data_IF_113517131787
#
_entry.id   IF_113517131787
#
_cell.length_a   1.000
_cell.length_b   1.000
_cell.length_c   1.000
_cell.angle_alpha   90.00
_cell.angle_beta   90.00
_cell.angle_gamma   90.00
#
_symmetry.space_group_name_H-M   'P 1'
#
loop_
_entity.id
_entity.type
_entity.pdbx_description
1 polymer ?
#
# COMPACT_ATOMS: atom_id res chain seq x y z
N UNK A 1 -11.60 -18.00 -27.86
CA UNK A 1 -10.11 -16.72 -28.18
C UNK A 1 -10.36 -15.42 -27.31
N UNK A 2 -9.70 -15.80 -26.51
CA UNK A 2 -9.00 -14.50 -25.31
C UNK A 2 -7.90 -14.76 -24.49
N UNK A 3 -6.79 -14.36 -24.31
CA UNK A 3 -6.07 -13.43 -24.44
C UNK A 3 -5.15 -13.68 -23.67
N UNK A 4 -3.87 -14.17 -24.10
CA UNK A 4 -2.80 -14.19 -23.25
C UNK A 4 -1.98 -12.71 -23.70
N UNK A 5 -2.15 -12.18 -22.78
CA UNK A 5 -1.60 -10.52 -22.25
C UNK A 5 0.36 -11.39 -22.02
N UNK A 6 0.45 -11.28 -23.01
CA UNK A 6 2.42 -11.27 -22.95
C UNK A 6 2.86 -9.69 -22.84
N UNK A 7 2.08 -9.05 -21.96
CA UNK A 7 3.08 -7.54 -21.66
C UNK A 7 4.50 -8.25 -20.90
N UNK A 8 6.05 -8.13 -21.18
CA UNK A 8 7.08 -8.18 -20.60
C UNK A 8 7.22 -7.03 -19.15
N UNK A 9 6.91 -8.40 -17.96
CA UNK A 9 7.44 -7.43 -16.82
C UNK A 9 8.61 -6.67 -17.23
N UNK A 10 8.19 -5.36 -17.18
CA UNK A 10 9.65 -4.33 -17.10
C UNK A 10 10.47 -5.09 -15.84
N UNK A 11 11.63 -5.42 -15.85
CA UNK A 11 12.50 -5.64 -14.41
C UNK A 11 13.06 -4.76 -14.27
N UNK A 12 12.36 -3.95 -13.02
CA UNK A 12 13.31 -2.82 -12.31
C UNK A 12 14.88 -3.27 -12.26
N UNK A 13 15.46 -2.15 -12.59
CA UNK A 13 17.34 -2.76 -12.22
C UNK A 13 16.88 -2.11 -10.71
N UNK A 14 18.43 -2.08 -10.25
CA UNK A 14 18.67 -1.23 -8.76
C UNK A 14 18.19 -0.01 -8.50
N UNK A 15 18.10 0.92 -9.34
CA UNK A 15 18.08 2.08 -9.25
C UNK A 15 16.64 2.31 -9.44
N UNK A 16 15.81 1.98 -10.12
CA UNK A 16 14.57 1.88 -10.92
C UNK A 16 14.02 1.08 -9.30
N UNK A 17 14.10 0.43 -8.68
CA UNK A 17 13.67 -0.35 -7.32
C UNK A 17 13.99 0.60 -6.22
N UNK A 18 15.20 1.17 -6.49
CA UNK A 18 15.12 2.84 -5.26
C UNK A 18 13.84 4.00 -5.80
N UNK A 19 13.54 4.33 -6.83
CA UNK A 19 12.52 5.59 -7.20
C UNK A 19 11.26 4.39 -6.77
N UNK A 20 11.08 3.36 -7.06
CA UNK A 20 9.60 3.53 -6.43
C UNK A 20 9.39 2.77 -5.33
N UNK A 21 10.51 2.34 -4.49
CA UNK A 21 10.34 2.36 -3.02
C UNK A 21 10.64 3.62 -2.51
N UNK A 22 10.55 4.84 -2.51
CA UNK A 22 10.82 6.22 -1.91
C UNK A 22 9.55 6.47 -2.94
N UNK A 23 8.97 6.61 -3.73
CA UNK A 23 7.46 6.85 -3.86
C UNK A 23 6.49 5.79 -3.05
N UNK A 24 6.57 4.78 -2.62
CA UNK A 24 5.47 3.62 -1.64
C UNK A 24 5.72 4.44 -0.94
N UNK A 25 7.00 4.84 -0.52
CA UNK A 25 7.05 5.16 1.28
C UNK A 25 6.62 6.62 1.07
N UNK A 26 6.65 7.09 0.38
CA UNK A 26 6.13 8.90 0.01
C UNK A 26 4.10 8.47 0.12
N UNK A 27 3.82 7.83 -0.44
CA UNK A 27 2.20 7.64 0.10
C UNK A 27 1.90 6.78 0.76
N UNK A 28 2.25 6.15 1.55
CA UNK A 28 2.81 5.14 2.95
C UNK A 28 2.59 6.81 3.89
N UNK A 29 3.61 7.59 3.90
CA UNK A 29 3.42 9.00 4.66
C UNK A 29 2.43 9.68 4.81
N UNK A 30 2.07 10.06 3.19
CA UNK A 30 0.44 10.61 2.95
C UNK A 30 -0.72 10.21 3.57
N UNK A 31 -0.78 8.98 4.05
CA UNK A 31 -1.82 8.15 4.45
C UNK A 31 -1.99 8.66 5.83
N UNK A 32 -0.48 8.00 6.34
CA UNK A 32 -0.32 8.26 8.19
C UNK A 32 -0.73 9.50 8.65
N UNK A 33 0.10 10.56 7.74
CA UNK A 33 -0.28 12.23 7.99
C UNK A 33 -1.27 12.71 7.72
N UNK A 34 -2.69 11.82 7.47
CA UNK A 34 -3.41 12.25 7.00
C UNK A 34 -5.11 11.45 7.63
N UNK A 35 -4.15 10.36 8.71
CA UNK A 35 -4.72 9.31 9.23
C UNK A 35 -5.77 8.62 8.40
N UNK A 36 -5.32 8.80 7.14
CA UNK A 36 -6.36 7.81 6.09
C UNK A 36 -5.91 6.36 5.95
N UNK A 37 -6.80 4.78 5.79
CA UNK A 37 -6.51 4.26 5.25
C UNK A 37 -6.70 3.49 4.00
N UNK A 38 -6.18 2.74 3.34
CA UNK A 38 -6.48 2.36 2.23
C UNK A 38 -7.94 1.15 2.20
N UNK A 39 -8.27 0.46 1.59
CA UNK A 39 -9.80 -0.45 1.71
C UNK A 39 -9.31 -0.83 0.27
N UNK A 40 -8.64 -1.59 0.19
CA UNK A 40 -8.13 -2.75 -0.81
C UNK A 40 -7.47 -1.55 -1.68
N UNK A 41 -7.76 -0.92 -2.89
CA UNK A 41 -7.34 -0.70 -4.00
C UNK A 41 -8.07 1.14 -4.10
N UNK A 42 -8.50 1.51 -2.88
CA UNK A 42 -9.35 2.79 -2.80
C UNK A 42 -8.50 3.62 -2.39
N UNK A 43 -8.20 4.68 -2.89
CA UNK A 43 -6.91 5.89 -2.25
C UNK A 43 -7.92 7.13 -1.99
N UNK A 44 -7.39 7.75 -0.93
CA UNK A 44 -8.09 8.86 -0.30
C UNK A 44 -7.79 9.99 -1.01
N UNK A 45 -8.73 10.72 -1.66
CA UNK A 45 -8.77 11.79 -2.35
C UNK A 45 -7.39 12.90 -1.63
N UNK A 46 -7.08 13.13 -0.21
CA UNK A 46 -6.23 13.72 -0.11
C UNK A 46 -4.55 13.27 -0.41
N UNK A 47 -4.66 11.69 -1.02
CA UNK A 47 -3.26 11.51 -1.39
C UNK A 47 -3.12 10.50 -3.14
N UNK A 48 -3.98 11.41 -3.98
CA UNK A 48 -4.31 10.84 -5.26
C UNK A 48 -3.31 11.17 -5.80
N UNK A 49 -2.94 12.60 -5.82
CA UNK A 49 -1.34 12.81 -6.48
C UNK A 49 -0.64 12.74 -5.89
N UNK A 50 -0.35 11.66 -4.87
CA UNK A 50 1.06 11.48 -4.43
C UNK A 50 0.87 9.72 -5.02
N UNK A 51 -0.36 9.21 -5.13
CA UNK A 51 -0.87 7.79 -5.80
C UNK A 51 -0.58 7.59 -6.88
N UNK A 52 -0.93 8.90 -7.61
CA UNK A 52 -0.32 8.96 -9.68
C UNK A 52 1.21 8.79 -9.26
N UNK A 53 2.04 9.74 -8.90
CA UNK A 53 3.38 9.57 -9.08
C UNK A 53 4.25 8.24 -8.20
N UNK A 54 3.27 7.58 -7.42
CA UNK A 54 3.81 5.72 -6.98
C UNK A 54 3.50 5.30 -8.26
N UNK A 55 2.37 5.17 -9.19
CA UNK A 55 1.65 4.03 -9.94
C UNK A 55 2.65 4.64 -11.49
N UNK A 56 2.97 5.87 -12.00
CA UNK A 56 4.26 6.38 -12.73
C UNK A 56 5.64 5.38 -12.40
N UNK A 57 5.90 5.63 -11.14
CA UNK A 57 7.41 5.43 -10.78
C UNK A 57 7.28 3.41 -10.66
N UNK A 58 6.25 2.94 -10.31
CA UNK A 58 6.20 1.35 -10.28
C UNK A 58 6.04 0.47 -11.05
N UNK A 59 5.90 -0.85 -11.24
CA UNK A 59 5.34 -1.64 -12.22
C UNK A 59 3.71 -1.59 -11.86
N UNK A 60 2.36 -1.92 -12.62
CA UNK A 60 1.05 -2.13 -11.85
C UNK A 60 1.05 -3.12 -11.08
N UNK A 61 2.14 -4.68 -10.94
CA UNK A 61 1.66 -5.55 -10.19
C UNK A 61 2.42 -5.17 -8.90
N UNK A 62 3.86 -4.16 -9.10
CA UNK A 62 4.10 -3.58 -7.47
C UNK A 62 3.06 -3.07 -7.05
N UNK A 63 2.29 -1.92 -7.18
CA UNK A 63 1.72 -0.92 -7.07
C UNK A 63 0.68 -1.77 -6.21
N UNK A 64 -0.05 -2.31 -7.37
CA UNK A 64 -1.19 -3.38 -6.70
C UNK A 64 -0.70 -4.16 -5.57
N UNK A 65 0.20 -4.85 -5.27
CA UNK A 65 0.69 -5.57 -4.08
C UNK A 65 0.99 -5.15 -3.27
N UNK A 66 1.42 -3.90 -2.84
CA UNK A 66 1.87 -2.85 -2.18
C UNK A 66 0.66 -2.38 -1.58
N UNK A 67 -0.07 -1.65 -2.06
CA UNK A 67 -1.33 -1.03 -1.79
C UNK A 67 -2.41 -1.92 -0.98
N UNK A 68 -2.49 -3.21 -1.11
CA UNK A 68 -3.35 -4.51 -0.93
C UNK A 68 -2.30 -4.91 0.13
N UNK A 69 -0.92 -5.09 0.08
CA UNK A 69 -0.29 -4.93 1.60
C UNK A 69 -0.83 -4.45 2.75
N UNK A 70 -0.55 -3.24 2.28
CA UNK A 70 -0.72 -1.76 3.68
C UNK A 70 -1.89 -2.34 3.70
N UNK A 71 -3.11 -2.56 3.09
CA UNK A 71 -4.62 -1.84 3.81
C UNK A 71 -4.36 -3.58 5.06
N UNK A 72 -4.09 -4.83 4.70
CA UNK A 72 -3.93 -5.68 5.22
C UNK A 72 -2.98 -5.69 6.46
N UNK A 73 -2.24 -4.87 6.55
CA UNK A 73 -1.31 -4.96 7.40
C UNK A 73 -1.93 -3.96 8.56
N UNK A 74 -2.37 -2.83 8.10
CA UNK A 74 -3.22 -2.26 9.26
C UNK A 74 -4.49 -2.15 9.49
N UNK A 75 -5.36 -3.03 9.06
CA UNK A 75 -6.85 -4.02 9.77
C UNK A 75 -5.66 -4.86 10.68
N UNK A 76 -4.73 -5.58 10.47
CA UNK A 76 -4.28 -6.84 11.51
C UNK A 76 -3.67 -5.56 12.50
N UNK A 77 -2.89 -4.67 12.34
CA UNK A 77 -2.16 -3.61 13.50
C UNK A 77 -3.57 -3.25 14.47
N UNK A 78 -4.82 -2.84 13.73
CA UNK A 78 -5.55 -2.74 14.41
C UNK A 78 -6.49 -3.96 15.25
N UNK A 79 -6.62 -4.95 14.93
CA UNK A 79 -7.80 -5.88 15.26
C UNK A 79 -6.46 -6.76 16.40
N UNK A 80 -4.85 -6.62 16.05
CA UNK A 80 -4.48 -6.56 17.33
C UNK A 80 -4.18 -6.06 18.41
N UNK A 81 -4.89 -4.32 18.27
CA UNK A 81 -4.67 -3.82 19.57
C UNK A 81 -5.72 -3.59 19.70
N UNK A 82 -7.09 -4.01 19.40
CA UNK A 82 -8.72 -4.15 20.05
C UNK A 82 -7.99 -5.29 20.93
N UNK A 83 -7.92 -6.78 20.29
CA UNK A 83 -7.64 -8.07 21.40
C UNK A 83 -6.95 -7.49 22.72
N UNK A 84 -5.66 -6.76 22.75
CA UNK A 84 -4.70 -6.22 23.73
C UNK A 84 -5.19 -5.78 24.17
N UNK A 85 -6.29 -4.67 24.21
CA UNK A 85 -7.42 -3.90 24.36
C UNK A 85 -7.68 -4.34 25.40
N UNK A 86 -8.77 -5.48 25.24
CA UNK A 86 -9.65 -6.64 25.62
C UNK A 86 -9.03 -7.39 26.56
N UNK A 87 -7.99 -8.12 26.55
CA UNK A 87 -7.17 -8.57 27.21
C UNK A 87 -6.65 -8.00 28.13
N UNK A 88 -6.38 -6.91 27.88
CA UNK A 88 -6.20 -5.69 29.81
C UNK A 88 -7.09 -5.98 30.30
N UNK A 89 -8.23 -5.73 30.23
CA UNK A 89 -9.27 -5.38 30.79
C UNK A 89 -10.20 -6.36 31.33
N UNK A 90 -9.38 -7.80 31.05
CA UNK A 90 -9.77 -8.75 31.82
C UNK A 90 -8.92 -9.41 33.00
N UNK A 91 -7.78 -8.29 32.98
CA UNK A 91 -6.87 -8.88 34.07
C UNK A 91 -6.97 -7.76 35.35
N UNK A 92 -8.00 -6.72 35.12
CA UNK A 92 -7.96 -5.70 35.92
C UNK A 92 -9.55 -5.88 36.39
#
# INVERSE_FOLDING_TARGET
MSGSSSVPYKQLNRQDRKVCWAARDALFKCLDTNQEELRFMDIPPACDSVYKMFDQQCPPAWTEYFVKKRALEKQAEKRLELMNAELKKTLE
#
